data_IF_393470183389
#
_entry.id   IF_393470183389
#
_cell.length_a   1.000
_cell.length_b   1.000
_cell.length_c   1.000
_cell.angle_alpha   90.00
_cell.angle_beta   90.00
_cell.angle_gamma   90.00
#
_symmetry.space_group_name_H-M   'P 1'
#
loop_
_entity.id
_entity.type
_entity.pdbx_description
1 polymer ?
#
# COMPACT_ATOMS: atom_id res chain seq x y z
N UNK A 1 0.17 -37.36 41.46
CA UNK A 1 -0.88 -36.78 40.57
C UNK A 1 0.39 -35.76 39.91
N UNK A 2 0.58 -36.26 38.66
CA UNK A 2 1.43 -35.81 37.36
C UNK A 2 0.47 -34.65 36.47
N UNK A 3 1.15 -33.75 36.70
CA UNK A 3 0.72 -32.26 35.37
C UNK A 3 0.85 -32.40 34.35
N UNK A 4 1.04 -33.09 33.15
CA UNK A 4 1.86 -32.84 31.99
C UNK A 4 1.52 -31.64 31.25
N UNK A 5 2.85 -30.89 31.04
CA UNK A 5 2.78 -29.87 30.38
C UNK A 5 3.03 -30.02 28.93
N UNK A 6 1.75 -29.75 28.32
CA UNK A 6 1.81 -29.63 27.01
C UNK A 6 2.94 -28.65 26.31
N UNK A 7 3.64 -29.23 25.63
CA UNK A 7 4.97 -28.63 25.06
C UNK A 7 4.05 -28.17 23.81
N UNK A 8 3.45 -27.42 22.98
CA UNK A 8 3.16 -26.42 21.57
C UNK A 8 4.14 -26.51 21.00
N UNK A 9 4.66 -27.44 19.69
CA UNK A 9 5.29 -27.66 18.74
C UNK A 9 5.63 -26.16 18.44
N UNK A 10 6.29 -26.03 18.39
CA UNK A 10 7.37 -24.39 17.13
C UNK A 10 6.88 -25.27 15.52
N UNK A 11 6.52 -24.29 15.55
CA UNK A 11 5.82 -24.01 13.41
C UNK A 11 7.43 -24.11 13.39
N UNK A 12 8.08 -24.35 13.13
CA UNK A 12 9.38 -24.07 11.87
C UNK A 12 9.31 -23.87 10.93
N UNK A 13 8.58 -23.12 10.29
CA UNK A 13 7.53 -23.33 8.85
C UNK A 13 9.28 -22.38 7.95
N UNK A 14 9.70 -23.52 7.90
CA UNK A 14 11.19 -23.54 6.48
C UNK A 14 10.42 -23.55 5.25
N UNK A 15 10.04 -22.08 5.07
CA UNK A 15 10.09 -21.92 3.52
C UNK A 15 9.99 -20.43 3.25
N UNK A 16 11.07 -19.71 3.90
CA UNK A 16 11.34 -18.44 3.22
C UNK A 16 11.47 -18.17 2.17
N UNK A 17 10.32 -18.30 1.29
CA UNK A 17 10.08 -17.72 0.08
C UNK A 17 10.34 -16.59 -0.31
N UNK A 18 10.80 -16.07 -1.47
CA UNK A 18 11.46 -14.75 -2.03
C UNK A 18 10.15 -13.88 -1.55
N UNK A 19 9.08 -14.27 -1.57
CA UNK A 19 7.79 -13.73 -1.73
C UNK A 19 7.60 -12.60 -0.30
N UNK A 20 8.07 -13.58 1.04
CA UNK A 20 8.06 -13.67 2.21
C UNK A 20 9.07 -12.60 2.39
N UNK A 21 10.18 -12.50 2.07
CA UNK A 21 11.23 -11.88 2.32
C UNK A 21 11.24 -10.25 1.60
N UNK A 22 10.78 -10.57 0.41
CA UNK A 22 10.15 -9.26 -0.25
C UNK A 22 8.60 -8.31 0.36
N UNK A 23 7.47 -9.00 0.83
CA UNK A 23 6.61 -8.20 1.71
C UNK A 23 7.23 -7.99 2.93
N UNK A 24 8.57 -8.70 3.54
CA UNK A 24 9.04 -8.34 5.07
C UNK A 24 10.07 -6.79 4.42
N UNK A 25 10.69 -6.95 3.43
CA UNK A 25 11.57 -5.61 2.98
C UNK A 25 10.73 -4.88 2.38
N UNK A 26 9.17 -4.84 2.38
CA UNK A 26 8.30 -3.56 1.32
C UNK A 26 7.51 -3.14 2.86
N UNK A 27 7.42 -4.17 4.02
CA UNK A 27 6.89 -3.50 5.15
C UNK A 27 7.91 -2.97 5.96
N UNK A 28 9.15 -3.29 5.60
CA UNK A 28 10.23 -2.21 6.83
C UNK A 28 10.59 -1.04 5.98
N UNK A 29 10.37 -0.64 4.27
CA UNK A 29 10.17 0.13 3.97
C UNK A 29 9.26 1.23 4.32
N UNK A 30 8.04 0.79 4.14
CA UNK A 30 7.15 1.67 4.44
C UNK A 30 6.74 2.30 6.04
N UNK A 31 7.08 1.17 6.84
CA UNK A 31 7.82 1.98 8.09
C UNK A 31 8.24 3.62 8.04
N UNK A 32 7.73 4.54 8.03
CA UNK A 32 8.47 5.74 8.21
C UNK A 32 8.70 6.08 9.66
N UNK A 33 9.47 6.65 9.80
CA UNK A 33 9.92 7.63 11.09
C UNK A 33 9.86 8.28 11.71
N UNK A 34 9.18 9.76 10.48
CA UNK A 34 8.70 10.74 10.40
C UNK A 34 7.05 11.32 11.00
N UNK A 35 7.66 12.52 11.34
CA UNK A 35 6.29 13.48 12.39
C UNK A 35 5.24 14.24 11.44
N UNK A 36 6.01 13.76 9.68
CA UNK A 36 4.38 14.44 8.70
C UNK A 36 4.11 12.97 8.34
N UNK A 37 2.59 12.60 8.19
CA UNK A 37 2.32 11.28 8.11
C UNK A 37 1.63 11.75 6.67
N UNK A 38 2.01 11.25 5.60
CA UNK A 38 1.15 11.35 4.78
C UNK A 38 -0.23 10.57 4.96
N UNK A 39 -1.54 11.25 4.68
CA UNK A 39 -2.70 10.89 4.54
C UNK A 39 -3.39 11.26 3.58
N UNK A 40 -4.97 10.67 3.51
CA UNK A 40 -5.72 11.57 1.96
C UNK A 40 -6.12 12.60 2.57
N UNK A 41 -6.29 13.13 3.55
CA UNK A 41 -7.06 14.59 4.27
C UNK A 41 -5.75 15.99 3.91
N UNK A 42 -4.28 15.42 3.75
CA UNK A 42 -3.35 16.77 3.30
C UNK A 42 -3.50 16.26 1.50
N UNK A 43 -4.09 15.30 0.56
CA UNK A 43 -4.11 15.65 -0.70
C UNK A 43 -4.51 16.96 -0.96
N UNK A 44 -3.56 16.98 -2.24
CA UNK A 44 -4.05 18.38 -2.75
C UNK A 44 -5.78 17.92 -3.52
N UNK A 45 -7.01 18.59 -2.85
CA UNK A 45 -8.16 18.21 -3.72
C UNK A 45 -8.33 18.40 -5.46
N UNK A 46 -7.54 18.87 -5.74
CA UNK A 46 -8.04 19.44 -7.66
C UNK A 46 -6.96 18.43 -8.05
N UNK A 47 -5.47 18.00 -7.66
CA UNK A 47 -5.30 17.09 -8.20
C UNK A 47 -5.80 15.47 -7.84
N UNK A 48 -6.58 15.22 -6.93
CA UNK A 48 -7.06 14.13 -6.69
C UNK A 48 -8.23 14.11 -7.55
N UNK A 49 -9.32 15.35 -7.26
CA UNK A 49 -10.10 15.58 -8.22
C UNK A 49 -9.91 15.10 -10.25
N UNK A 50 -8.87 15.63 -9.98
CA UNK A 50 -8.58 15.27 -11.97
C UNK A 50 -7.72 14.01 -12.22
N UNK A 51 -7.28 13.21 -11.03
CA UNK A 51 -6.85 11.99 -11.46
C UNK A 51 -8.26 11.01 -11.58
N UNK A 52 -9.00 11.35 -10.31
CA UNK A 52 -10.30 10.92 -10.54
C UNK A 52 -10.95 10.33 -12.02
N UNK A 53 -10.76 11.88 -12.42
CA UNK A 53 -11.82 12.08 -14.05
C UNK A 53 -10.90 11.51 -14.86
N UNK A 54 -9.32 11.28 -14.89
CA UNK A 54 -8.78 10.35 -15.95
C UNK A 54 -8.74 8.95 -15.99
N UNK A 55 -8.68 8.87 -14.61
CA UNK A 55 -9.02 6.68 -14.44
C UNK A 55 -10.22 6.64 -15.25
N UNK A 56 -11.14 7.24 -14.54
CA UNK A 56 -12.63 7.01 -14.73
C UNK A 56 -13.12 6.75 -15.93
N UNK A 57 -12.26 7.40 -17.07
CA UNK A 57 -12.35 6.49 -18.82
C UNK A 57 -12.11 5.49 -19.28
N UNK A 58 -10.99 4.54 -18.12
CA UNK A 58 -10.58 3.59 -18.47
C UNK A 58 -10.71 2.67 -17.16
N UNK A 59 -11.22 2.93 -16.21
CA UNK A 59 -11.55 1.95 -15.11
C UNK A 59 -12.15 2.69 -13.73
N UNK A 60 -11.74 2.17 -12.78
CA UNK A 60 -12.19 2.85 -11.09
C UNK A 60 -11.36 2.67 -10.45
N UNK A 61 -11.26 3.47 -9.24
CA UNK A 61 -9.85 3.97 -8.27
C UNK A 61 -10.81 3.36 -6.83
N UNK A 62 -9.92 3.05 -6.11
CA UNK A 62 -10.03 2.61 -4.71
C UNK A 62 -9.11 3.28 -4.18
N UNK A 63 -9.31 3.78 -2.43
CA UNK A 63 -8.37 4.51 -1.77
C UNK A 63 -8.51 3.29 -0.98
N UNK A 64 -7.36 3.20 0.08
CA UNK A 64 -6.85 2.06 0.86
C UNK A 64 -6.30 2.42 2.09
N UNK A 65 -6.26 2.05 2.85
CA UNK A 65 -5.02 2.16 4.21
C UNK A 65 -4.50 0.22 4.74
N UNK A 66 -3.43 0.14 4.17
CA UNK A 66 -3.13 -1.14 5.05
C UNK A 66 -2.56 -1.10 6.60
N UNK A 67 -3.14 -1.67 7.38
CA UNK A 67 -2.89 -1.59 8.84
C UNK A 67 -1.65 -2.38 9.09
N UNK A 68 -1.30 -3.38 8.31
CA UNK A 68 -0.18 -4.14 8.33
C UNK A 68 1.54 -3.36 8.07
N UNK A 69 0.85 -2.90 6.61
CA UNK A 69 2.18 -1.95 6.63
C UNK A 69 2.20 -0.78 6.92
N UNK A 70 1.13 0.06 7.79
CA UNK A 70 1.01 1.61 7.87
C UNK A 70 1.54 2.50 6.70
N UNK A 71 0.97 1.98 5.54
CA UNK A 71 1.26 2.82 4.42
C UNK A 71 -0.60 2.84 3.74
N UNK A 72 -0.84 3.96 2.87
CA UNK A 72 -1.62 4.43 2.08
C UNK A 72 -1.32 4.00 0.47
N UNK A 73 -2.64 3.25 0.26
CA UNK A 73 -2.26 2.91 -1.66
C UNK A 73 -3.69 3.01 -2.36
N UNK A 74 -3.33 3.95 -3.89
CA UNK A 74 -4.40 3.79 -4.65
C UNK A 74 -4.35 2.59 -5.27
N UNK A 75 -5.66 1.80 -5.60
CA UNK A 75 -5.89 0.42 -6.32
C UNK A 75 -6.72 0.70 -7.66
N UNK A 76 -6.36 0.80 -8.63
CA UNK A 76 -6.35 0.90 -9.94
C UNK A 76 -7.38 -0.52 -11.01
N UNK A 77 -8.70 -0.79 -11.55
CA UNK A 77 -9.06 -1.91 -11.57
C UNK A 77 -9.15 -1.30 -12.99
N UNK A 78 -8.40 -1.75 -14.36
CA UNK A 78 -9.00 -1.69 -15.63
C UNK A 78 -8.48 -3.32 -16.35
N UNK A 79 -9.63 -3.12 -17.01
CA UNK A 79 -9.70 -4.30 -17.98
C UNK A 79 -9.64 -5.64 -17.07
N UNK A 80 -10.39 -5.46 -16.17
CA UNK A 80 -10.49 -6.71 -14.92
C UNK A 80 -9.27 -7.01 -14.39
N UNK A 81 -8.05 -6.03 -14.18
CA UNK A 81 -6.83 -6.18 -14.01
C UNK A 81 -6.96 -5.42 -12.23
N UNK A 82 -6.36 -5.71 -11.89
CA UNK A 82 -5.88 -4.53 -10.42
C UNK A 82 -4.51 -4.81 -10.28
N UNK A 83 -4.15 -3.35 -10.06
CA UNK A 83 -2.80 -2.85 -9.59
C UNK A 83 -2.80 -1.93 -8.73
N UNK A 84 -1.92 -1.81 -7.90
CA UNK A 84 -1.60 -0.89 -6.41
C UNK A 84 -0.33 -0.33 -6.70
N UNK A 85 -0.66 1.07 -6.42
CA UNK A 85 0.23 2.00 -6.14
C UNK A 85 0.38 2.12 -4.78
N UNK A 86 1.61 2.38 -4.15
CA UNK A 86 1.60 2.12 -2.26
C UNK A 86 2.24 3.65 -2.17
N UNK A 87 1.56 4.27 -1.33
CA UNK A 87 2.09 5.77 -1.17
C UNK A 87 2.79 5.58 0.62
N UNK A 88 4.02 6.07 0.65
CA UNK A 88 4.79 5.89 1.71
C UNK A 88 4.30 6.88 2.88
N UNK A 89 4.55 6.93 3.95
CA UNK A 89 3.97 8.01 5.08
C UNK A 89 5.32 9.45 4.59
N UNK A 90 6.48 9.00 3.92
CA UNK A 90 7.59 10.07 3.73
C UNK A 90 7.53 10.56 2.36
N UNK A 91 6.43 10.12 1.26
CA UNK A 91 6.63 10.53 -0.18
C UNK A 91 5.54 11.49 0.07
N UNK A 92 6.19 12.76 -0.79
CA UNK A 92 4.84 14.04 -1.30
C UNK A 92 3.81 13.45 -2.34
N UNK A 93 3.13 13.73 -1.43
CA UNK A 93 1.52 13.27 -2.29
C UNK A 93 0.75 14.16 -3.54
N UNK A 94 1.59 15.43 -3.36
CA UNK A 94 0.98 16.05 -4.63
C UNK A 94 1.84 15.53 -5.96
N UNK A 95 3.06 15.32 -5.70
CA UNK A 95 4.41 14.50 -6.57
C UNK A 95 3.92 13.54 -7.31
N UNK A 96 3.57 12.64 -6.24
CA UNK A 96 3.04 11.48 -6.35
C UNK A 96 1.59 11.57 -7.39
N UNK A 97 0.82 12.28 -7.01
CA UNK A 97 -0.70 12.75 -7.35
C UNK A 97 -0.53 12.79 -9.01
N UNK A 98 0.44 13.97 -9.44
CA UNK A 98 0.81 14.68 -10.32
C UNK A 98 1.27 13.15 -11.28
N UNK A 99 2.30 12.46 -10.79
CA UNK A 99 2.97 11.55 -11.95
C UNK A 99 1.78 10.05 -12.24
N UNK A 100 0.82 9.94 -10.96
CA UNK A 100 -0.03 9.43 -11.56
C UNK A 100 -1.16 9.86 -12.57
N UNK A 101 -1.11 11.05 -12.87
CA UNK A 101 -2.27 11.50 -13.65
C UNK A 101 -1.05 11.43 -14.84
N UNK A 102 -0.39 11.90 -14.85
CA UNK A 102 0.40 12.46 -16.41
C UNK A 102 0.85 10.71 -16.62
N UNK A 103 0.93 9.80 -15.98
CA UNK A 103 0.59 8.20 -16.45
C UNK A 103 -0.26 7.61 -17.05
N UNK A 104 -1.17 8.02 -16.77
CA UNK A 104 -2.81 7.99 -17.37
C UNK A 104 -2.97 8.92 -18.48
N UNK A 105 -2.81 9.99 -18.98
CA UNK A 105 -2.56 10.87 -20.08
C UNK A 105 -1.56 10.95 -21.32
N UNK A 106 -0.61 10.03 -21.24
CA UNK A 106 0.28 9.35 -22.61
C UNK A 106 -0.13 8.13 -23.00
#
# INVERSE_FOLDING_TARGET
MSTSKKSNPSKTDTNSTPDKLERLKQRRRNRGTTTVVTDYESFNSDLLKRLIAVVAKHGTITFGYTRDGGAYYINYWVDGESFKEYLRPTEDADAFLQAEIDAWTL
#
